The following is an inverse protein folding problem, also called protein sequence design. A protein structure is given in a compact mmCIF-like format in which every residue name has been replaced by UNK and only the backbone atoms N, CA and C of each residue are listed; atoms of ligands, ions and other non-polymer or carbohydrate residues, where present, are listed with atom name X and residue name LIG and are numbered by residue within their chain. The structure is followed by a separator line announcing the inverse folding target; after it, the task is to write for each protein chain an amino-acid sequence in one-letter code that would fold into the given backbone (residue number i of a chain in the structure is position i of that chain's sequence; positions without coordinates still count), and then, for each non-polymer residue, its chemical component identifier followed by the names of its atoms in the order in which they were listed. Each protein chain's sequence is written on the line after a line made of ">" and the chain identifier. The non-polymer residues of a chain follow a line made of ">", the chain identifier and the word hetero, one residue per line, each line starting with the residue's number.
data_IF_910288163595
#
_entry.id   IF_910288163595
#
_cell.length_a   1.000
_cell.length_b   1.000
_cell.length_c   1.000
_cell.angle_alpha   90.00
_cell.angle_beta   90.00
_cell.angle_gamma   90.00
#
_symmetry.space_group_name_H-M   'P 1'
#
loop_
_entity.id
_entity.type
_entity.pdbx_description
1 polymer ?
#
# COMPACT_ATOMS: atom_id res chain seq x y z
N UNK A 1 -1.68 26.93 7.07
CA UNK A 1 -2.01 25.29 7.21
C UNK A 1 -1.19 24.57 6.45
N UNK A 2 -0.58 23.01 6.31
CA UNK A 2 0.23 22.50 5.22
C UNK A 2 -0.15 20.81 5.30
N UNK A 3 -0.26 20.21 4.35
CA UNK A 3 -0.34 18.69 4.73
C UNK A 3 1.55 17.89 4.19
N UNK A 4 1.74 16.94 5.06
CA UNK A 4 2.76 16.64 5.14
C UNK A 4 2.89 15.19 4.15
N UNK A 5 3.02 14.92 3.31
CA UNK A 5 2.90 13.95 2.48
C UNK A 5 3.61 12.54 2.45
N UNK A 6 4.96 13.29 2.24
CA UNK A 6 6.22 12.50 1.87
C UNK A 6 7.88 13.14 3.12
N UNK A 7 8.35 12.31 3.08
CA UNK A 7 9.64 11.97 3.69
C UNK A 7 10.47 12.96 3.24
N UNK A 8 10.55 14.26 3.30
CA UNK A 8 11.48 15.42 2.40
C UNK A 8 12.38 15.19 2.53
N UNK A 9 13.51 14.48 3.25
CA UNK A 9 15.14 14.46 3.63
C UNK A 9 15.37 13.14 3.06
N UNK A 10 14.33 12.00 2.37
CA UNK A 10 14.81 10.84 2.09
C UNK A 10 14.83 11.34 0.73
N UNK A 11 13.56 12.40 -0.07
CA UNK A 11 13.19 13.18 -1.30
C UNK A 11 14.58 13.88 -1.65
N UNK A 12 14.85 14.61 -0.65
CA UNK A 12 16.57 15.56 -1.27
C UNK A 12 17.31 14.06 -1.39
N UNK A 13 17.52 13.28 -0.23
CA UNK A 13 18.66 12.26 -0.81
C UNK A 13 18.66 11.96 -1.61
N UNK A 14 17.30 11.48 -2.67
CA UNK A 14 17.64 10.46 -3.60
C UNK A 14 17.85 11.62 -5.23
N UNK A 15 17.37 13.22 -4.99
CA UNK A 15 17.38 13.95 -6.03
C UNK A 15 18.36 15.06 -5.90
N UNK A 16 18.94 15.39 -4.67
CA UNK A 16 19.67 16.50 -5.16
C UNK A 16 21.56 15.98 -4.49
N UNK A 17 22.31 16.40 -5.22
CA UNK A 17 23.89 15.95 -5.22
C UNK A 17 24.38 16.73 -4.12
N UNK A 18 24.18 17.69 -3.86
CA UNK A 18 24.90 18.24 -2.57
C UNK A 18 24.60 18.63 -1.69
N UNK A 19 25.30 18.28 -0.44
CA UNK A 19 24.36 17.98 1.16
C UNK A 19 24.16 19.73 1.60
N UNK A 20 24.84 20.65 1.33
CA UNK A 20 24.34 22.14 1.54
C UNK A 20 22.95 22.27 0.79
N UNK A 21 22.70 22.02 -0.17
CA UNK A 21 21.76 22.15 -1.11
C UNK A 21 20.44 21.87 -0.64
N UNK A 22 20.65 20.49 0.39
CA UNK A 22 19.63 19.70 1.10
C UNK A 22 19.36 20.09 2.03
N UNK A 23 20.21 20.78 2.88
CA UNK A 23 20.10 21.88 4.34
C UNK A 23 19.40 22.73 4.10
N UNK A 24 19.67 23.64 3.08
CA UNK A 24 19.02 24.74 2.70
C UNK A 24 17.56 24.79 2.67
N UNK A 25 17.58 23.32 1.25
CA UNK A 25 15.49 23.18 1.02
C UNK A 25 15.32 22.55 2.19
N UNK A 26 15.49 21.77 3.29
CA UNK A 26 15.04 21.45 4.16
C UNK A 26 14.87 22.40 5.34
N UNK A 27 15.44 23.11 5.35
CA UNK A 27 15.16 24.82 6.31
C UNK A 27 14.48 25.12 5.86
N UNK A 28 14.03 25.74 4.83
CA UNK A 28 12.84 26.32 3.97
C UNK A 28 11.87 25.83 4.16
N UNK A 29 11.71 24.49 3.84
CA UNK A 29 10.63 24.03 4.10
C UNK A 29 10.13 24.02 5.33
N UNK A 30 10.84 23.58 6.60
CA UNK A 30 10.55 23.90 7.84
C UNK A 30 10.46 25.29 8.38
N UNK A 31 10.88 26.32 7.41
CA UNK A 31 10.19 27.48 7.86
C UNK A 31 9.24 27.94 7.61
N UNK A 32 8.20 27.15 6.29
CA UNK A 32 7.24 27.33 5.85
C UNK A 32 6.06 26.52 6.86
N UNK A 33 6.73 25.32 7.12
CA UNK A 33 5.64 24.53 8.13
C UNK A 33 5.67 25.15 9.21
N UNK A 34 6.65 25.69 10.02
CA UNK A 34 6.76 26.58 11.29
C UNK A 34 6.14 27.54 11.40
N UNK A 35 5.62 28.36 10.19
CA UNK A 35 4.97 29.50 10.01
C UNK A 35 3.27 29.18 9.42
N UNK A 36 2.83 28.00 9.62
CA UNK A 36 1.71 26.96 9.28
C UNK A 36 0.83 26.94 11.27
N UNK A 37 -0.36 27.34 11.47
CA UNK A 37 -1.08 27.52 12.44
C UNK A 37 -1.35 26.13 13.10
N UNK A 38 -1.61 24.81 11.68
CA UNK A 38 -1.74 23.75 12.30
C UNK A 38 -1.10 22.93 10.80
N UNK A 39 -0.24 21.95 11.09
CA UNK A 39 0.11 20.89 9.77
C UNK A 39 -0.62 19.67 10.13
N UNK A 40 -0.76 19.39 8.95
CA UNK A 40 -1.80 17.65 8.83
C UNK A 40 -0.68 16.82 8.32
N UNK A 41 -0.35 14.94 8.97
CA UNK A 41 0.23 14.09 8.68
C UNK A 41 -0.45 13.79 7.97
N UNK A 42 0.19 12.90 6.83
CA UNK A 42 -0.89 11.21 6.07
C UNK A 42 -0.90 9.97 6.99
N UNK A 43 0.17 9.88 7.88
CA UNK A 43 0.01 8.91 9.08
C UNK A 43 0.74 9.01 10.38
N UNK A 44 0.83 8.47 11.47
CA UNK A 44 1.73 8.84 12.29
C UNK A 44 3.20 8.52 12.41
N UNK A 45 3.50 7.42 11.51
CA UNK A 45 4.70 7.66 11.11
C UNK A 45 5.39 9.17 10.51
N UNK A 46 4.53 9.95 9.73
CA UNK A 46 5.05 11.07 9.20
C UNK A 46 5.27 12.12 10.12
N UNK A 47 3.91 12.11 11.12
CA UNK A 47 4.10 13.18 12.03
C UNK A 47 4.98 13.19 12.64
N UNK A 48 5.16 11.72 13.81
CA UNK A 48 6.44 11.68 14.45
C UNK A 48 7.76 11.83 13.70
N UNK A 49 8.32 11.60 12.69
CA UNK A 49 8.83 11.92 11.33
C UNK A 49 9.39 13.30 11.50
N UNK A 50 8.30 14.21 11.54
CA UNK A 50 8.22 15.37 11.31
C UNK A 50 8.68 16.22 12.45
N UNK A 51 8.11 16.16 14.09
CA UNK A 51 8.25 16.14 15.26
C UNK A 51 9.69 16.10 15.65
N UNK A 52 9.93 14.31 15.58
CA UNK A 52 11.13 14.61 15.98
C UNK A 52 12.47 14.71 15.42
N UNK A 53 12.49 14.31 14.40
CA UNK A 53 13.67 14.56 13.41
C UNK A 53 13.79 15.46 12.49
N UNK A 54 12.71 16.54 11.72
CA UNK A 54 12.71 17.21 11.55
C UNK A 54 12.50 18.82 11.94
N UNK A 55 12.23 18.63 13.16
CA UNK A 55 11.79 19.64 14.67
C UNK A 55 10.67 20.79 13.82
N UNK A 56 10.07 20.32 13.75
CA UNK A 56 8.13 20.71 13.37
C UNK A 56 8.14 21.30 14.78
N UNK A 57 7.76 22.45 15.24
CA UNK A 57 7.04 23.17 15.96
C UNK A 57 5.66 23.43 15.74
N UNK A 58 4.85 23.46 14.96
CA UNK A 58 3.58 23.94 14.80
C UNK A 58 2.98 22.65 14.82
N UNK A 59 1.67 22.98 15.56
CA UNK A 59 0.97 21.63 15.84
C UNK A 59 0.46 20.54 14.95
N UNK A 60 0.95 19.49 15.04
CA UNK A 60 0.52 18.59 13.78
C UNK A 60 -0.71 17.18 14.39
N UNK A 61 -1.44 17.07 13.13
CA UNK A 61 -2.37 16.15 13.48
C UNK A 61 -2.39 15.37 12.66
N UNK A 62 -2.74 13.90 12.79
CA UNK A 62 -3.06 12.93 11.61
C UNK A 62 -4.53 13.56 10.90
N UNK A 63 -4.05 13.07 9.92
CA UNK A 63 -5.46 12.92 8.53
C UNK A 63 -5.04 11.91 7.59
N UNK A 64 -5.44 11.01 7.68
CA UNK A 64 -5.36 9.82 6.54
C UNK A 64 -5.55 10.40 5.48
N UNK A 65 -5.25 9.76 4.50
CA UNK A 65 -5.73 9.80 3.16
C UNK A 65 -6.94 8.61 3.02
N UNK A 66 -7.79 8.79 1.95
CA UNK A 66 -8.88 8.56 1.86
C UNK A 66 -8.85 7.79 0.26
N UNK A 67 -10.43 7.00 -0.12
CA UNK A 67 -10.26 6.88 -1.40
C UNK A 67 -11.41 7.05 -2.21
N UNK A 68 -11.60 7.48 -3.41
CA UNK A 68 -13.10 7.64 -4.17
C UNK A 68 -13.26 6.14 -4.46
N UNK A 69 -13.19 4.54 -4.36
CA UNK A 69 -13.28 3.28 -4.54
C UNK A 69 -14.39 2.86 -3.70
N UNK A 70 -15.03 2.15 -4.22
CA UNK A 70 -16.51 1.70 -3.60
C UNK A 70 -16.64 -0.08 -3.47
N UNK A 71 -16.79 -0.53 -2.59
CA UNK A 71 -17.22 -2.07 -2.64
C UNK A 71 -17.57 -2.25 -3.78
N UNK A 72 -16.98 -3.29 -4.35
CA UNK A 72 -17.97 -3.97 -5.75
C UNK A 72 -19.41 -4.68 -5.25
N UNK A 73 -20.03 -4.29 -6.03
CA UNK A 73 -21.86 -4.62 -5.49
C UNK A 73 -21.88 -6.65 -5.77
N UNK A 74 -21.59 -7.01 -6.16
CA UNK A 74 -20.78 -8.50 -6.60
C UNK A 74 -19.82 -8.66 -6.68
N UNK A 75 -18.98 -9.35 -5.44
CA UNK A 75 -17.78 -10.11 -5.53
C UNK A 75 -17.31 -11.15 -6.64
N UNK A 76 -18.66 -11.68 -6.78
CA UNK A 76 -18.73 -13.24 -7.61
C UNK A 76 -18.81 -13.06 -9.01
N UNK A 77 -19.88 -11.76 -9.48
CA UNK A 77 -19.56 -11.30 -10.63
C UNK A 77 -17.98 -10.86 -10.56
N UNK A 78 -17.75 -9.87 -10.44
CA UNK A 78 -16.20 -9.40 -9.95
C UNK A 78 -15.58 -10.38 -10.72
N UNK A 79 -15.17 -11.46 -9.28
CA UNK A 79 -14.40 -12.56 -9.59
C UNK A 79 -14.55 -13.09 -11.22
N UNK A 80 -15.62 -13.59 -11.63
CA UNK A 80 -15.72 -13.99 -13.16
C UNK A 80 -15.26 -13.47 -13.97
N UNK A 81 -15.23 -11.64 -13.75
CA UNK A 81 -15.10 -10.86 -14.83
C UNK A 81 -13.85 -10.90 -15.05
N UNK A 82 -12.52 -10.70 -14.19
CA UNK A 82 -11.09 -10.66 -13.31
C UNK A 82 -10.99 -12.18 -13.95
N UNK A 83 -11.58 -12.95 -13.88
CA UNK A 83 -10.81 -14.63 -14.28
C UNK A 83 -10.91 -14.42 -15.84
N UNK A 84 -11.90 -14.27 -16.36
CA UNK A 84 -12.44 -14.70 -17.72
C UNK A 84 -11.13 -13.58 -18.25
N UNK A 85 -11.13 -12.21 -17.98
CA UNK A 85 -10.06 -11.49 -18.55
C UNK A 85 -8.64 -11.35 -18.58
N UNK A 86 -8.40 -12.62 -17.50
CA UNK A 86 -7.04 -12.54 -17.10
C UNK A 86 -6.60 -14.03 -17.48
N UNK A 87 -7.18 -15.14 -17.88
CA UNK A 87 -6.91 -16.25 -17.67
C UNK A 87 -6.36 -17.22 -16.40
N UNK A 88 -7.47 -16.50 -15.29
CA UNK A 88 -7.56 -17.44 -13.87
C UNK A 88 -7.90 -18.04 -13.52
N UNK A 89 -7.72 -19.26 -13.15
CA UNK A 89 -8.84 -20.45 -12.69
C UNK A 89 -9.43 -19.82 -11.77
N UNK A 90 -11.09 -20.36 -11.59
CA UNK A 90 -11.42 -19.81 -10.46
C UNK A 90 -11.22 -20.10 -9.33
N UNK A 91 -10.37 -21.24 -9.34
CA UNK A 91 -10.48 -21.99 -7.82
C UNK A 91 -8.85 -21.75 -7.29
N UNK A 92 -7.99 -21.01 -8.24
CA UNK A 92 -6.56 -20.24 -7.96
C UNK A 92 -6.57 -18.94 -7.08
N UNK A 93 -5.96 -19.24 -5.83
CA UNK A 93 -5.52 -18.01 -5.12
C UNK A 93 -4.70 -16.99 -5.73
N UNK A 94 -5.67 -15.81 -5.28
CA UNK A 94 -4.68 -14.58 -6.35
C UNK A 94 -4.35 -13.59 -5.60
N UNK A 95 -2.66 -13.53 -6.01
CA UNK A 95 -2.24 -12.26 -5.23
C UNK A 95 -2.08 -11.28 -6.18
N UNK A 96 -2.35 -9.96 -4.96
CA UNK A 96 -2.56 -8.65 -6.19
C UNK A 96 -1.13 -7.59 -5.68
N UNK A 97 -0.72 -7.31 -6.81
CA UNK A 97 0.18 -5.84 -6.67
C UNK A 97 -0.35 -4.71 -7.34
N UNK A 98 -0.59 -2.96 -6.91
CA UNK A 98 -1.01 -2.40 -7.56
C UNK A 98 0.13 -1.33 -7.60
N UNK A 99 0.39 -0.77 -8.35
CA UNK A 99 1.28 0.63 -9.01
C UNK A 99 2.31 0.72 -9.45
N UNK A 100 3.21 1.19 -9.75
CA UNK A 100 4.41 1.84 -10.47
C UNK A 100 5.16 0.59 -10.52
N UNK A 101 5.50 -0.17 -12.07
CA UNK A 101 6.49 -1.27 -12.34
C UNK A 101 8.01 -1.06 -12.00
N UNK A 102 8.23 -0.80 -10.79
CA UNK A 102 9.99 -0.46 -10.40
C UNK A 102 10.41 -1.14 -8.95
N UNK A 103 11.43 -1.70 -9.49
CA UNK A 103 12.40 -2.23 -8.48
C UNK A 103 12.58 -1.39 -7.03
N UNK A 104 12.01 0.20 -7.25
CA UNK A 104 12.04 0.49 -5.61
C UNK A 104 11.07 0.26 -5.06
N UNK A 105 9.77 -0.18 -5.59
CA UNK A 105 8.76 -1.07 -4.59
C UNK A 105 9.03 -2.08 -3.96
N UNK A 106 10.14 -2.78 -4.37
CA UNK A 106 10.76 -4.17 -3.91
C UNK A 106 9.94 -5.46 -4.18
N UNK A 107 9.31 -5.13 -5.93
CA UNK A 107 8.69 -5.85 -6.29
C UNK A 107 8.79 -7.41 -6.82
N UNK A 108 10.36 -7.43 -7.14
CA UNK A 108 11.14 -8.50 -7.34
C UNK A 108 11.45 -9.43 -5.85
N UNK A 109 10.80 -8.61 -5.07
CA UNK A 109 11.26 -9.54 -3.32
C UNK A 109 10.16 -10.24 -3.64
N UNK A 110 8.54 -9.90 -3.94
CA UNK A 110 7.58 -10.17 -3.93
C UNK A 110 7.17 -11.69 -4.79
N UNK A 111 7.60 -11.66 -5.59
CA UNK A 111 8.64 -12.49 -6.80
C UNK A 111 9.27 -13.46 -6.53
N UNK A 112 10.18 -13.42 -5.60
CA UNK A 112 11.20 -14.32 -5.22
C UNK A 112 10.37 -14.92 -4.08
N UNK A 113 9.65 -14.44 -2.86
CA UNK A 113 9.01 -14.68 -1.96
C UNK A 113 7.96 -15.96 -2.71
N UNK A 114 7.11 -15.39 -3.37
CA UNK A 114 6.27 -16.22 -4.38
C UNK A 114 6.84 -17.73 -5.11
N UNK A 115 8.08 -17.71 -5.45
CA UNK A 115 8.95 -18.88 -5.80
C UNK A 115 9.36 -19.94 -4.80
N UNK A 116 9.85 -19.13 -3.55
CA UNK A 116 9.82 -19.84 -2.18
C UNK A 116 8.56 -20.47 -1.77
N UNK A 117 7.50 -19.82 -2.04
CA UNK A 117 6.19 -20.46 -1.78
C UNK A 117 5.95 -21.33 -2.65
N UNK A 118 6.04 -21.44 -3.71
CA UNK A 118 5.84 -23.01 -4.52
C UNK A 118 6.81 -23.78 -4.45
N UNK A 119 7.67 -23.70 -4.09
CA UNK A 119 9.00 -24.43 -2.97
C UNK A 119 8.53 -24.76 -2.13
N UNK A 120 7.72 -24.39 -1.36
CA UNK A 120 7.00 -24.85 0.01
C UNK A 120 5.82 -25.92 -0.33
N UNK A 121 5.39 -25.83 -1.81
CA UNK A 121 4.17 -26.88 -2.03
C UNK A 121 2.91 -25.68 -1.84
N UNK A 122 3.25 -24.54 -1.98
CA UNK A 122 2.15 -23.53 -3.04
C UNK A 122 1.77 -23.95 -3.82
N UNK A 123 0.47 -24.15 -4.27
CA UNK A 123 0.08 -24.54 -5.56
C UNK A 123 -1.45 -23.53 -6.36
N UNK A 124 -1.35 -23.41 -7.21
CA UNK A 124 -2.63 -22.95 -8.30
C UNK A 124 -2.73 -21.48 -7.57
N UNK A 125 -1.78 -21.14 -7.91
CA UNK A 125 -1.73 -19.48 -7.58
C UNK A 125 -1.80 -18.60 -8.96
N UNK A 126 -2.25 -17.11 -8.74
CA UNK A 126 -1.70 -16.04 -9.99
C UNK A 126 -1.13 -15.09 -9.01
N UNK A 127 -0.37 -14.39 -9.05
CA UNK A 127 0.17 -13.18 -8.94
C UNK A 127 -0.41 -12.16 -9.93
N UNK A 128 -1.06 -11.24 -9.49
CA UNK A 128 -1.21 -10.01 -10.95
C UNK A 128 -0.60 -8.33 -9.92
N UNK A 129 -0.11 -8.01 -11.69
CA UNK A 129 0.74 -6.93 -11.27
C UNK A 129 -0.02 -5.91 -12.09
N UNK A 130 -1.12 -4.87 -11.34
CA UNK A 130 -1.62 -3.78 -12.44
C UNK A 130 -0.47 -2.55 -12.44
N UNK A 131 -0.79 -2.09 -13.12
CA UNK A 131 0.20 -1.07 -13.37
C UNK A 131 1.48 -0.99 -14.46
N UNK A 132 1.55 -0.08 -14.86
CA UNK A 132 2.77 0.02 -15.71
C UNK A 132 4.45 1.00 -14.76
N UNK A 133 5.25 0.49 -15.58
CA UNK A 133 6.73 1.06 -15.19
C UNK A 133 7.95 0.58 -15.98
N UNK A 134 8.68 0.78 -15.38
CA UNK A 134 10.85 1.28 -16.38
C UNK A 134 11.14 0.14 -16.23
N UNK A 135 10.48 -0.83 -15.44
CA UNK A 135 11.15 -2.22 -14.96
C UNK A 135 9.91 -3.54 -15.39
N UNK A 136 9.41 -2.95 -15.96
CA UNK A 136 8.69 -3.97 -16.85
C UNK A 136 9.66 -5.39 -17.29
N UNK A 137 10.52 -5.18 -18.33
CA UNK A 137 11.38 -6.36 -18.81
C UNK A 137 11.80 -6.63 -18.19
N UNK A 138 12.69 -6.10 -16.63
CA UNK A 138 13.42 -7.02 -15.78
C UNK A 138 12.75 -7.95 -14.80
N UNK A 139 10.96 -7.48 -14.51
CA UNK A 139 10.11 -8.20 -13.58
C UNK A 139 10.26 -9.15 -14.92
N UNK A 140 9.84 -9.47 -15.99
CA UNK A 140 9.59 -10.34 -16.95
C UNK A 140 10.79 -11.45 -16.63
N UNK A 141 12.03 -11.04 -17.00
CA UNK A 141 13.23 -11.66 -16.94
C UNK A 141 13.25 -12.80 -15.57
N UNK A 142 12.73 -12.09 -14.70
CA UNK A 142 13.01 -12.47 -13.04
C UNK A 142 11.59 -13.24 -12.96
N UNK A 143 10.65 -13.55 -13.33
CA UNK A 143 9.72 -14.58 -13.44
C UNK A 143 10.09 -15.58 -14.32
N UNK A 144 10.41 -15.67 -15.68
CA UNK A 144 11.05 -16.46 -16.03
C UNK A 144 12.14 -17.03 -15.58
N UNK A 145 13.48 -16.61 -15.06
CA UNK A 145 13.99 -17.06 -13.89
C UNK A 145 13.74 -17.73 -13.07
N UNK A 146 12.63 -17.92 -12.38
CA UNK A 146 12.17 -18.32 -11.28
C UNK A 146 11.17 -19.26 -11.47
N UNK A 147 10.86 -19.75 -12.98
CA UNK A 147 9.67 -20.44 -13.34
C UNK A 147 8.23 -20.30 -12.83
N UNK A 148 8.08 -18.82 -13.16
CA UNK A 148 6.57 -18.20 -12.66
C UNK A 148 5.86 -17.82 -13.65
N UNK A 149 6.52 -17.86 -15.04
CA UNK A 149 5.54 -17.66 -16.16
C UNK A 149 4.02 -17.83 -16.06
N UNK A 150 3.91 -19.47 -15.40
CA UNK A 150 2.27 -19.14 -15.62
C UNK A 150 1.57 -18.56 -14.25
N UNK A 151 2.14 -18.49 -13.47
CA UNK A 151 1.64 -17.89 -12.56
C UNK A 151 1.36 -16.00 -12.18
N UNK A 152 2.52 -15.89 -12.97
CA UNK A 152 2.79 -14.25 -13.09
C UNK A 152 2.12 -13.80 -14.13
N UNK A 153 0.85 -12.61 -13.75
CA UNK A 153 0.19 -12.05 -14.92
C UNK A 153 0.29 -10.20 -14.86
N UNK A 154 0.81 -9.67 -15.81
CA UNK A 154 0.66 -8.52 -15.92
C UNK A 154 -0.45 -7.82 -16.79
N UNK A 155 -1.09 -7.14 -15.90
CA UNK A 155 -2.21 -6.42 -15.89
C UNK A 155 -2.37 -5.27 -16.94
N UNK A 156 -1.27 -4.43 -17.00
CA UNK A 156 -0.76 -3.31 -17.54
C UNK A 156 -1.89 -1.63 -16.44
N UNK A 157 -2.12 -0.91 -17.33
CA UNK A 157 -3.13 -0.17 -16.64
C UNK A 157 -4.18 -0.44 -16.77
N UNK A 158 -4.91 -0.48 -15.67
CA UNK A 158 -6.47 -0.95 -15.53
C UNK A 158 -7.27 0.64 -15.29
N UNK A 159 -8.31 0.85 -15.95
CA UNK A 159 -9.19 1.53 -14.89
C UNK A 159 -9.93 1.50 -13.95
N UNK A 160 -10.63 2.15 -13.29
CA UNK A 160 -10.98 2.30 -11.67
C UNK A 160 -12.01 0.73 -11.48
N UNK A 161 -12.86 0.94 -12.46
CA UNK A 161 -14.04 -0.20 -12.36
C UNK A 161 -13.37 -1.86 -12.37
N UNK A 162 -12.10 -2.09 -13.02
CA UNK A 162 -11.72 -2.78 -13.12
C UNK A 162 -10.58 -3.30 -11.98
N UNK A 163 -9.89 -2.12 -11.51
CA UNK A 163 -9.27 -2.14 -10.67
C UNK A 163 -10.14 -2.52 -8.76
N UNK A 164 -11.22 -2.25 -9.13
CA UNK A 164 -11.87 -2.33 -8.08
C UNK A 164 -12.08 -4.09 -8.09
N UNK A 165 -12.38 -4.63 -9.28
CA UNK A 165 -12.73 -5.51 -9.04
C UNK A 165 -11.33 -6.61 -9.01
N UNK A 166 -10.58 -6.19 -9.20
CA UNK A 166 -8.85 -6.97 -8.82
C UNK A 166 -9.11 -7.05 -7.73
N UNK A 167 -9.07 -6.12 -6.95
CA UNK A 167 -8.83 -5.41 -5.71
C UNK A 167 -9.58 -6.93 -4.67
N UNK A 168 -10.76 -7.06 -5.26
CA UNK A 168 -12.11 -7.76 -4.90
C UNK A 168 -11.70 -9.40 -4.61
N UNK A 169 -11.54 -9.80 -5.96
CA UNK A 169 -10.99 -10.86 -6.45
C UNK A 169 -9.30 -11.95 -6.10
N UNK A 170 -8.52 -10.58 -5.16
CA UNK A 170 -7.80 -11.05 -4.75
C UNK A 170 -7.99 -11.74 -3.02
N UNK A 171 -7.48 -12.41 -3.13
CA UNK A 171 -6.58 -13.18 -1.82
C UNK A 171 -5.91 -12.20 -0.87
N UNK A 172 -5.12 -12.06 -1.34
CA UNK A 172 -3.91 -11.07 -0.66
C UNK A 172 -3.64 -9.60 -1.48
N UNK A 173 -3.30 -8.51 -1.05
CA UNK A 173 -2.66 -7.57 -1.78
C UNK A 173 -1.10 -7.69 -0.91
N UNK A 174 -0.30 -8.14 -2.09
CA UNK A 174 1.37 -8.01 -1.52
C UNK A 174 1.81 -6.19 -1.65
N UNK A 175 2.44 -6.01 -0.68
CA UNK A 175 2.87 -4.71 -0.48
C UNK A 175 4.26 -4.79 -0.37
N UNK A 176 5.52 -5.13 -0.62
CA UNK A 176 6.65 -5.03 0.12
C UNK A 176 7.14 -3.90 0.37
N UNK A 177 6.84 -2.68 -0.25
CA UNK A 177 7.81 -1.39 -0.86
C UNK A 177 7.81 -1.38 0.54
N UNK A 178 9.46 -0.83 1.40
CA UNK A 178 9.64 -0.09 2.12
C UNK A 178 10.01 1.75 1.84
N UNK A 179 9.97 1.59 0.64
CA UNK A 179 10.03 3.29 0.03
C UNK A 179 8.95 4.13 0.27
N UNK A 180 7.60 3.73 0.12
CA UNK A 180 6.18 4.35 0.25
C UNK A 180 6.26 5.10 1.80
N UNK A 181 5.83 6.14 1.91
CA UNK A 181 5.37 6.93 3.10
C UNK A 181 3.99 6.54 3.61
N UNK A 182 3.10 6.45 2.39
CA UNK A 182 1.73 6.05 2.80
C UNK A 182 1.15 5.44 1.12
N UNK A 183 0.22 4.85 1.47
CA UNK A 183 -0.52 3.64 0.66
C UNK A 183 -1.58 3.69 0.20
N UNK A 184 -2.06 4.58 -1.29
CA UNK A 184 -3.48 4.96 -0.98
C UNK A 184 -3.88 3.56 -1.69
N UNK A 185 -3.18 2.33 -2.16
CA UNK A 185 -3.39 1.56 -2.54
C UNK A 185 -3.53 0.34 -1.67
N UNK A 186 -3.42 0.85 -0.51
CA UNK A 186 -4.24 0.04 0.91
C UNK A 186 -5.18 0.16 1.14
N UNK A 187 -5.89 1.21 1.05
CA UNK A 187 -7.11 1.78 1.35
C UNK A 187 -8.17 1.49 0.35
N UNK A 188 -7.53 1.41 -1.06
CA UNK A 188 -8.46 0.77 -2.16
C UNK A 188 -8.44 -0.77 -1.90
N UNK A 189 -7.76 -1.75 -1.51
CA UNK A 189 -7.47 -2.82 -1.23
C UNK A 189 -8.85 -2.87 0.18
N UNK A 190 -8.12 -2.33 1.41
CA UNK A 190 -9.23 -2.72 2.83
C UNK A 190 -10.56 -2.05 2.02
N UNK A 191 -10.83 -1.52 0.98
CA UNK A 191 -12.41 -1.09 0.34
C UNK A 191 -12.93 -2.26 0.01
N UNK A 192 -12.11 -3.10 -0.53
CA UNK A 192 -13.14 -4.13 -0.87
C UNK A 192 -12.60 -5.60 0.31
N UNK A 193 -12.28 -5.15 1.51
CA UNK A 193 -11.54 -6.32 2.42
C UNK A 193 -10.51 -7.22 2.31
N UNK A 194 -9.74 -6.56 1.03
CA UNK A 194 -8.66 -7.35 1.05
C UNK A 194 -7.88 -7.43 2.01
N UNK A 195 -7.05 -8.06 2.54
CA UNK A 195 -6.37 -7.97 3.43
C UNK A 195 -4.36 -7.71 3.10
N UNK A 196 -3.72 -6.76 3.53
CA UNK A 196 -2.55 -6.24 2.64
C UNK A 196 -1.54 -6.92 3.43
N UNK A 197 -0.44 -7.27 3.37
CA UNK A 197 0.73 -7.88 3.75
C UNK A 197 2.20 -7.10 3.54
N UNK A 198 2.53 -6.48 4.30
CA UNK A 198 3.72 -5.64 4.08
C UNK A 198 4.82 -6.07 5.19
N UNK A 199 6.35 -5.48 4.57
CA UNK A 199 7.36 -5.47 5.46
C UNK A 199 7.37 -4.95 6.67
N UNK A 200 8.21 -5.77 7.64
CA UNK A 200 8.66 -4.94 8.76
C UNK A 200 9.24 -3.50 8.57
N UNK A 201 9.15 -2.73 9.19
CA UNK A 201 10.08 -1.39 8.79
C UNK A 201 9.49 -0.42 7.77
N UNK A 202 7.95 -0.97 7.09
CA UNK A 202 7.97 -0.19 6.31
C UNK A 202 6.79 1.09 6.65
N UNK A 203 6.73 2.75 6.50
CA UNK A 203 6.04 3.54 6.99
C UNK A 203 4.58 3.16 6.72
N UNK A 204 4.27 2.51 5.72
CA UNK A 204 3.13 2.12 5.44
C UNK A 204 2.17 1.35 5.62
N UNK A 205 3.02 0.59 6.62
CA UNK A 205 2.16 -0.70 7.42
C UNK A 205 2.07 -0.07 8.91
N UNK A 206 2.23 1.60 9.25
CA UNK A 206 2.04 2.37 10.63
C UNK A 206 0.25 2.07 11.16
N UNK A 207 -0.22 1.99 9.77
CA UNK A 207 -1.73 1.96 10.08
C UNK A 207 -2.44 0.22 10.24
N UNK A 208 -1.72 -0.34 9.97
CA UNK A 208 -1.35 -2.14 10.63
C UNK A 208 -1.76 -2.70 11.85
N UNK A 209 -2.34 -3.05 12.14
CA UNK A 209 -2.15 -4.07 13.51
C UNK A 209 -2.19 -5.62 13.45
N UNK A 210 -0.99 -6.11 12.86
CA UNK A 210 -0.72 -7.17 12.59
C UNK A 210 -1.38 -8.42 13.02
N UNK A 211 -2.23 -9.06 12.28
CA UNK A 211 -2.97 -9.72 12.84
C UNK A 211 -4.18 -9.69 12.91
N UNK A 212 -4.94 -8.45 12.87
CA UNK A 212 -5.87 -7.74 13.10
C UNK A 212 -6.29 -7.19 12.30
N UNK A 213 -6.69 -6.15 11.29
CA UNK A 213 -6.28 -5.81 10.11
C UNK A 213 -5.40 -5.71 8.94
N UNK A 214 -4.58 -6.24 9.03
CA UNK A 214 -3.41 -6.78 7.71
C UNK A 214 -2.19 -7.92 8.46
N UNK A 215 -1.65 -7.95 8.06
CA UNK A 215 -0.48 -8.01 7.91
C UNK A 215 1.27 -7.83 7.78
N UNK A 216 1.99 -7.87 8.81
CA UNK A 216 3.55 -7.72 8.87
C UNK A 216 4.30 -8.76 8.94
N UNK A 217 5.21 -8.59 8.21
CA UNK A 217 6.23 -10.31 7.90
C UNK A 217 7.85 -9.19 8.32
N UNK A 218 8.52 -10.24 8.52
CA UNK A 218 10.45 -9.94 8.13
C UNK A 218 10.36 -9.68 6.82
N UNK A 219 11.80 -8.71 6.54
CA UNK A 219 11.90 -8.60 5.47
C UNK A 219 13.02 -9.65 5.06
N UNK A 220 12.80 -11.24 4.62
CA UNK A 220 13.15 -12.07 4.49
C UNK A 220 12.04 -13.20 3.62
N UNK A 221 13.07 -13.82 2.21
CA UNK A 221 11.57 -14.26 1.27
C UNK A 221 11.01 -15.53 2.01
N UNK A 222 12.45 -16.57 2.64
CA UNK A 222 11.26 -17.04 3.37
C UNK A 222 10.50 -17.21 4.60
N UNK A 223 10.73 -16.27 5.46
CA UNK A 223 9.63 -15.96 5.95
C UNK A 223 8.25 -14.98 6.09
N UNK A 224 8.11 -14.31 4.13
CA UNK A 224 7.32 -13.93 4.16
C UNK A 224 6.67 -14.80 3.37
N UNK A 225 6.97 -16.05 2.56
CA UNK A 225 6.62 -17.02 1.95
C UNK A 225 5.60 -18.13 2.75
N UNK A 226 6.52 -18.62 3.92
CA UNK A 226 5.55 -18.94 5.26
C UNK A 226 4.56 -18.44 5.92
N UNK A 227 4.79 -17.04 5.92
CA UNK A 227 3.62 -16.28 6.43
C UNK A 227 2.15 -16.11 5.24
N UNK A 228 2.62 -16.14 4.00
CA UNK A 228 1.44 -16.38 3.04
C UNK A 228 0.97 -17.47 3.30
N UNK A 229 1.76 -18.71 3.60
CA UNK A 229 1.11 -19.86 3.46
C UNK A 229 0.01 -20.11 4.74
N UNK A 230 0.71 -19.56 5.71
CA UNK A 230 -0.35 -19.47 7.43
C UNK A 230 -1.09 -18.61 7.59
N UNK A 231 -1.05 -17.63 6.38
CA UNK A 231 -2.53 -16.81 6.45
C UNK A 231 -3.45 -17.31 5.61
N UNK A 232 -3.32 -18.07 4.75
CA UNK A 232 -4.36 -19.21 3.49
C UNK A 232 -4.54 -20.14 4.25
N UNK A 233 -4.04 -20.69 5.02
CA UNK A 233 -4.16 -22.35 6.18
C UNK A 233 -5.02 -21.85 7.28
N UNK A 234 -5.02 -20.65 7.58
CA UNK A 234 -6.24 -19.75 8.86
C UNK A 234 -7.17 -19.65 8.00
N UNK A 235 -8.19 -19.95 7.55
CA UNK A 235 -9.56 -19.33 6.95
C UNK A 235 -9.93 -18.63 7.99
N UNK A 236 -10.37 -18.87 9.51
CA UNK A 236 -11.24 -18.35 10.03
C UNK A 236 -10.17 -16.66 10.79
N UNK A 237 -9.13 -16.98 10.90
CA UNK A 237 -8.09 -15.90 10.82
C UNK A 237 -8.26 -14.61 9.96
N UNK A 238 -8.25 -15.32 8.74
CA UNK A 238 -8.00 -14.58 7.64
C UNK A 238 -9.38 -13.64 7.29
N UNK A 239 -10.68 -14.68 7.69
CA UNK A 239 -11.88 -13.54 7.86
C UNK A 239 -12.37 -12.84 8.31
N UNK A 240 -11.44 -13.04 10.02
CA UNK A 240 -11.38 -11.73 10.90
C UNK A 240 -10.45 -10.43 10.10
N UNK A 241 -9.36 -10.73 10.03
CA UNK A 241 -8.56 -9.61 8.80
C UNK A 241 -9.18 -9.17 8.03
N UNK A 242 -9.48 -9.74 7.08
CA UNK A 242 -10.36 -9.15 6.27
C UNK A 242 -11.85 -8.18 6.64
N UNK A 243 -12.34 -8.37 7.42
CA UNK A 243 -13.45 -7.71 7.55
C UNK A 243 -12.97 -6.57 8.66
N UNK A 244 -12.08 -6.74 9.19
CA UNK A 244 -11.87 -6.07 10.03
C UNK A 244 -10.74 -4.94 9.39
N UNK A 245 -10.01 -5.29 8.40
CA UNK A 245 -9.03 -4.50 7.25
C UNK A 245 -10.47 -3.49 6.45
N UNK A 246 -11.84 -4.22 5.71
CA UNK A 246 -12.13 -2.82 5.73
C UNK A 246 -13.01 -1.77 6.40
N UNK A 247 -13.21 -2.30 7.49
CA UNK A 247 -13.89 -1.52 8.96
C UNK A 247 -12.92 -0.78 9.34
N UNK A 248 -11.49 -0.98 9.44
CA UNK A 248 -10.62 0.04 10.13
C UNK A 248 -9.61 0.95 9.08
N UNK A 249 -9.82 0.64 8.04
CA UNK A 249 -8.44 1.20 7.20
C UNK A 249 -9.67 1.53 6.04
N UNK A 250 -10.88 1.24 5.83
CA UNK A 250 -11.28 2.04 4.48
C UNK A 250 -12.13 3.08 4.81
N UNK A 251 -11.63 4.15 4.01
CA UNK A 251 -11.83 5.90 4.90
C UNK A 251 -12.14 6.49 3.47
N UNK A 252 -13.74 6.77 3.14
CA UNK A 252 -13.90 7.53 1.78
C UNK A 252 -13.74 8.93 1.99
N UNK A 253 -13.30 9.86 0.81
CA UNK A 253 -12.98 11.49 0.81
C UNK A 253 -14.05 12.06 1.55
N UNK A 254 -15.70 11.41 1.17
CA UNK A 254 -16.70 11.81 2.19
C UNK A 254 -16.44 12.32 3.48
N UNK A 255 -16.15 10.65 4.10
CA UNK A 255 -16.13 11.21 5.73
C UNK A 255 -14.83 12.17 5.92
N UNK A 256 -13.68 12.02 5.21
CA UNK A 256 -12.25 12.97 5.90
C UNK A 256 -12.42 14.70 5.18
N UNK A 257 -13.33 14.78 4.01
CA UNK A 257 -14.01 16.31 3.66
C UNK A 257 -14.98 16.76 4.93
N UNK A 258 -15.44 15.85 5.68
CA UNK A 258 -16.47 16.57 6.46
C UNK A 258 -15.49 16.98 8.10
N UNK A 259 -14.68 16.03 8.39
CA UNK A 259 -13.75 16.21 9.45
C UNK A 259 -13.08 17.51 9.12
N UNK A 260 -12.38 17.61 7.84
CA UNK A 260 -11.71 18.91 7.33
C UNK A 260 -12.21 19.97 7.70
N UNK A 261 -13.63 20.00 7.21
CA UNK A 261 -14.62 20.79 7.10
C UNK A 261 -14.70 21.83 8.44
N UNK A 262 -15.13 20.49 9.69
CA UNK A 262 -15.04 20.78 11.01
C UNK A 262 -13.63 21.22 11.22
N UNK A 263 -12.35 21.05 11.06
CA UNK A 263 -11.15 21.81 11.20
C UNK A 263 -10.79 23.50 10.76
N UNK A 264 -11.33 23.13 9.48
CA UNK A 264 -11.20 24.69 8.72
C UNK A 264 -11.99 25.51 9.55
N UNK A 265 -13.58 25.31 9.90
CA UNK A 265 -14.06 26.62 10.94
C UNK A 265 -13.89 26.41 12.17
N UNK A 266 -13.43 25.63 13.13
CA UNK A 266 -12.34 25.55 14.14
C UNK A 266 -11.58 26.68 13.99
N UNK A 267 -10.11 26.38 13.07
CA UNK A 267 -9.33 27.29 13.18
C UNK A 267 -9.64 28.91 12.53
N UNK A 268 -10.61 29.04 11.55
CA UNK A 268 -11.46 30.51 11.62
C UNK A 268 -11.76 30.94 12.61
N UNK A 269 -12.47 30.62 13.90
CA UNK A 269 -13.08 30.56 14.74
C UNK A 269 -14.43 30.66 14.38
N UNK A 270 -14.99 30.01 13.77
CA UNK A 270 -16.34 29.71 13.39
C UNK A 270 -17.09 28.74 13.61
N UNK A 271 -17.80 28.11 15.01
CA UNK A 271 -18.20 27.10 15.22
C UNK A 271 -19.90 27.10 14.42
#
# INVERSE_FOLDING_TARGET
>A
MATLHSPYRQDFDNNLKYNWSKRVAMSGIMRVFNACDECWAVNGSIKELYESDYGLKSACKVRLNATDHVPVPDAALAAREVDERYGIPSDATVFLFVGRINFIKNIDFAVRALARAKELGLKNFRMLFAGKGQDEDKLAALVQELGLTEEVVMCGLTDKDMLEKLYSRASLFLFPSLYDANSLVQIEAACQGTPAVFLEGARTASTITPGVNGYVCPASEDAYAHAIMDILADKDGYARVSAAARKDLYLSWDDVVRDVYADYLRLLGRN
#
